data_IF_299112344544
#
_entry.id   IF_299112344544
#
_cell.length_a   1.000
_cell.length_b   1.000
_cell.length_c   1.000
_cell.angle_alpha   90.00
_cell.angle_beta   90.00
_cell.angle_gamma   90.00
#
_symmetry.space_group_name_H-M   'P 1'
#
loop_
_entity.id
_entity.type
_entity.pdbx_description
1 polymer ?
#
# COMPACT_ATOMS: atom_id res chain seq x y z
N UNK A 1 -12.48 -0.06 -15.93
CA UNK A 1 -12.33 -0.43 -14.62
C UNK A 1 -12.24 0.56 -13.57
N UNK A 2 -13.30 0.27 -12.27
CA UNK A 2 -12.95 1.80 -11.35
C UNK A 2 -12.27 0.65 -10.34
N UNK A 3 -11.09 1.27 -10.38
CA UNK A 3 -9.89 1.21 -9.40
C UNK A 3 -11.01 1.92 -7.43
N UNK A 4 -11.58 2.78 -8.00
CA UNK A 4 -11.99 3.16 -6.41
C UNK A 4 -13.08 2.30 -6.32
N UNK A 5 -14.03 1.79 -6.80
CA UNK A 5 -14.92 1.02 -6.81
C UNK A 5 -14.01 -0.41 -5.63
N UNK A 6 -13.38 -0.96 -6.47
CA UNK A 6 -12.48 -2.20 -5.99
C UNK A 6 -11.66 -1.94 -4.79
N UNK A 7 -11.25 -0.97 -4.28
CA UNK A 7 -10.57 -0.38 -3.13
C UNK A 7 -11.30 -0.44 -2.14
N UNK A 8 -12.86 0.23 -2.48
CA UNK A 8 -13.68 -0.03 -1.40
C UNK A 8 -14.06 -1.22 -1.05
N UNK A 9 -14.63 -1.66 -2.39
CA UNK A 9 -14.73 -3.27 -1.63
C UNK A 9 -13.52 -4.81 -0.84
N UNK A 10 -12.08 -4.34 -1.39
CA UNK A 10 -10.87 -4.79 -0.59
C UNK A 10 -11.05 -4.23 0.65
N UNK A 11 -11.54 -2.75 1.26
CA UNK A 11 -11.77 -2.39 2.05
C UNK A 11 -12.57 -3.19 3.12
N UNK A 12 -13.96 -3.43 2.43
CA UNK A 12 -14.87 -3.87 3.29
C UNK A 12 -14.74 -6.16 3.42
N UNK A 13 -14.07 -6.21 2.79
CA UNK A 13 -13.94 -8.09 2.65
C UNK A 13 -12.78 -8.56 2.65
N UNK A 14 -11.76 -7.49 2.66
CA UNK A 14 -10.07 -7.90 2.79
C UNK A 14 -9.57 -6.52 4.28
N UNK A 15 -7.97 -7.05 4.16
CA UNK A 15 -7.59 -6.82 5.20
C UNK A 15 -6.64 -5.46 3.75
N UNK A 16 -6.72 -4.16 4.33
CA UNK A 16 -6.22 -2.96 4.02
C UNK A 16 -5.03 -2.18 4.87
N UNK A 17 -4.41 -2.09 4.84
CA UNK A 17 -3.66 -1.42 6.12
C UNK A 17 -2.96 -0.20 5.32
N UNK A 18 -3.23 1.14 6.31
CA UNK A 18 -3.29 2.30 5.69
C UNK A 18 -1.93 3.12 6.30
N UNK A 19 -1.31 3.89 5.05
CA UNK A 19 -0.40 5.15 5.32
C UNK A 19 1.36 3.91 5.87
N UNK A 20 1.91 5.26 5.62
CA UNK A 20 3.62 4.89 4.85
C UNK A 20 3.48 3.62 6.17
N UNK A 21 3.95 4.09 7.51
CA UNK A 21 4.18 3.40 8.66
C UNK A 21 3.73 2.07 8.93
N UNK A 22 2.70 1.95 8.69
CA UNK A 22 1.89 0.82 8.41
C UNK A 22 2.18 -0.53 6.94
N UNK A 23 2.65 0.13 6.22
CA UNK A 23 3.20 -0.36 4.95
C UNK A 23 4.41 -1.05 5.22
N UNK A 24 5.42 0.16 5.31
CA UNK A 24 6.26 -0.35 5.76
C UNK A 24 6.24 -1.39 6.97
N UNK A 25 6.26 -1.65 7.75
CA UNK A 25 6.19 -2.55 8.60
C UNK A 25 5.12 -4.22 7.90
N UNK A 26 4.33 -3.87 7.22
CA UNK A 26 3.76 -4.88 6.21
C UNK A 26 4.71 -5.39 5.31
N UNK A 27 5.60 -4.43 4.50
CA UNK A 27 6.32 -5.43 3.36
C UNK A 27 7.45 -5.54 4.51
N UNK A 28 8.07 -5.13 5.58
CA UNK A 28 9.45 -5.62 6.22
C UNK A 28 8.96 -7.25 6.44
N UNK A 29 7.79 -7.24 6.75
CA UNK A 29 7.12 -8.74 7.18
C UNK A 29 6.84 -9.99 6.42
N UNK A 30 6.74 -9.24 5.46
CA UNK A 30 6.02 -10.16 3.93
C UNK A 30 4.62 -10.56 4.06
N UNK A 31 4.13 -9.81 4.81
CA UNK A 31 2.70 -9.45 4.41
C UNK A 31 1.83 -8.36 3.49
N UNK A 32 2.44 -7.72 2.87
CA UNK A 32 2.25 -7.21 1.79
C UNK A 32 1.99 -7.47 0.30
N UNK A 33 0.71 -7.99 -0.36
CA UNK A 33 1.06 -8.14 -1.77
C UNK A 33 0.59 -7.51 -2.47
N UNK A 34 0.60 -6.23 -2.31
CA UNK A 34 0.28 -5.34 -3.21
C UNK A 34 0.82 -4.05 -2.72
N UNK A 35 0.97 -3.12 -2.83
CA UNK A 35 1.06 -1.25 -2.39
C UNK A 35 0.52 -0.48 -3.27
N UNK A 36 0.17 0.13 -3.01
CA UNK A 36 -0.68 1.27 -4.14
C UNK A 36 0.13 2.95 -3.30
N UNK A 37 0.59 3.03 -4.21
CA UNK A 37 1.24 4.75 -3.53
C UNK A 37 0.71 6.04 -4.63
N UNK A 38 0.34 6.92 -4.01
CA UNK A 38 -0.55 8.02 -4.13
C UNK A 38 0.29 8.95 -5.31
N UNK A 39 0.09 9.39 -6.95
CA UNK A 39 1.39 9.72 -7.43
C UNK A 39 1.98 11.13 -7.31
N UNK A 40 1.39 11.53 -5.91
CA UNK A 40 2.02 12.77 -5.56
C UNK A 40 3.26 12.21 -3.90
N UNK A 41 3.09 11.38 -3.73
CA UNK A 41 4.00 10.62 -2.88
C UNK A 41 5.19 11.02 -2.64
N UNK A 42 6.02 11.25 -1.74
CA UNK A 42 7.68 11.98 -1.62
C UNK A 42 8.56 10.86 -1.74
N UNK A 43 9.47 11.10 -2.90
CA UNK A 43 10.19 9.65 -3.33
C UNK A 43 10.82 8.98 -2.32
N UNK A 44 11.43 9.69 -1.07
CA UNK A 44 11.99 9.34 0.01
C UNK A 44 11.08 8.08 0.48
N UNK A 45 10.01 8.02 0.27
CA UNK A 45 9.15 7.09 1.05
C UNK A 45 9.09 5.81 -0.04
N UNK A 46 8.42 5.99 -1.34
CA UNK A 46 8.70 4.85 -2.08
C UNK A 46 9.98 4.26 -2.34
N UNK A 47 11.05 4.85 -2.67
CA UNK A 47 12.25 4.32 -2.42
C UNK A 47 12.62 3.46 -1.50
N UNK A 48 12.39 3.92 0.27
CA UNK A 48 12.39 2.92 1.03
C UNK A 48 11.79 1.47 1.18
N UNK A 49 10.17 1.43 0.53
CA UNK A 49 9.54 0.49 0.19
C UNK A 49 10.44 -0.70 -0.83
N UNK A 50 10.79 -0.18 -1.83
CA UNK A 50 11.33 -0.55 -3.18
C UNK A 50 12.59 -1.12 -3.24
N UNK A 51 13.36 -0.68 -2.48
CA UNK A 51 14.99 -1.30 -2.03
C UNK A 51 14.66 -2.84 -1.58
N UNK A 52 15.21 -3.31 -2.64
CA UNK A 52 15.89 -4.98 -2.82
C UNK A 52 16.89 -5.34 -2.02
#
# INVERSE_FOLDING_TARGET
MDISRQIKQGITTGKLVFGQRETLAACSRGDARLVLVAANCPEEHVERMTTN
#
